data_IF_628086930866
#
_entry.id   IF_628086930866
#
_cell.length_a   1.000
_cell.length_b   1.000
_cell.length_c   1.000
_cell.angle_alpha   90.00
_cell.angle_beta   90.00
_cell.angle_gamma   90.00
#
_symmetry.space_group_name_H-M   'P 1'
#
loop_
_entity.id
_entity.type
_entity.pdbx_description
1 polymer ?
#
# COMPACT_ATOMS: atom_id res chain seq x y z
N UNK A 1 10.04 -5.46 7.25
CA UNK A 1 9.35 -3.86 7.29
C UNK A 1 7.67 -4.49 6.44
N UNK A 2 6.62 -3.94 7.31
CA UNK A 2 5.27 -3.97 6.76
C UNK A 2 4.89 -2.52 6.53
N UNK A 3 4.24 -2.84 5.11
CA UNK A 3 3.57 -1.27 4.77
C UNK A 3 2.39 -1.20 4.39
N UNK A 4 1.05 -0.50 4.81
CA UNK A 4 0.12 -0.64 4.29
C UNK A 4 -0.01 0.60 3.00
N UNK A 5 -0.55 -0.14 2.05
CA UNK A 5 -0.12 0.36 0.78
C UNK A 5 -1.42 1.08 0.18
N UNK A 6 -1.89 2.38 0.16
CA UNK A 6 -2.91 2.59 -0.65
C UNK A 6 -3.09 3.17 -1.92
N UNK A 7 -3.36 2.32 -3.14
CA UNK A 7 -3.71 2.90 -4.51
C UNK A 7 -5.34 3.50 -4.86
N UNK A 8 -4.82 5.07 -5.41
CA UNK A 8 -6.23 5.83 -5.93
C UNK A 8 -6.62 5.95 -6.96
N UNK A 9 -6.50 5.16 -8.28
CA UNK A 9 -6.12 5.44 -9.66
C UNK A 9 -7.56 6.72 -9.86
N UNK A 10 -6.87 7.28 -10.70
CA UNK A 10 -7.59 8.65 -11.49
C UNK A 10 -8.92 7.96 -11.69
N UNK A 11 -10.29 9.24 -12.01
CA UNK A 11 -11.32 8.63 -12.10
C UNK A 11 -11.25 8.26 -13.88
N UNK A 12 -10.87 9.00 -14.66
CA UNK A 12 -10.22 8.13 -15.69
C UNK A 12 -9.98 7.09 -16.15
N UNK A 13 -9.16 6.60 -15.42
CA UNK A 13 -8.58 4.63 -15.21
C UNK A 13 -9.61 3.91 -14.54
N UNK A 14 -10.26 4.48 -13.78
CA UNK A 14 -11.24 3.75 -12.93
C UNK A 14 -12.07 3.32 -13.85
N UNK A 15 -12.98 4.29 -14.69
CA UNK A 15 -13.67 4.05 -15.75
C UNK A 15 -13.47 2.93 -16.97
N UNK A 16 -11.92 3.11 -17.34
CA UNK A 16 -11.96 2.68 -18.64
C UNK A 16 -11.21 0.95 -17.44
N UNK A 17 -11.39 0.82 -16.25
CA UNK A 17 -11.15 -0.93 -15.81
C UNK A 17 -12.40 -1.34 -15.68
N UNK A 18 -13.86 -0.55 -15.17
CA UNK A 18 -14.94 -0.65 -15.22
C UNK A 18 -15.34 -1.51 -16.99
N UNK A 19 -14.71 -1.08 -18.21
CA UNK A 19 -15.14 -1.33 -19.22
C UNK A 19 -13.54 -2.42 -19.92
N UNK A 20 -12.72 -2.37 -19.58
CA UNK A 20 -12.01 -2.76 -20.38
C UNK A 20 -11.42 -4.51 -19.33
N UNK A 21 -12.21 -5.29 -19.62
CA UNK A 21 -11.41 -6.88 -19.28
C UNK A 21 -9.60 -7.15 -19.44
N UNK A 22 -9.06 -6.40 -20.32
CA UNK A 22 -7.69 -6.88 -20.66
C UNK A 22 -7.51 -5.52 -19.57
N UNK A 23 -7.70 -4.48 -19.58
CA UNK A 23 -7.45 -3.96 -18.35
C UNK A 23 -7.60 -4.02 -16.88
N UNK A 24 -8.32 -5.09 -16.43
CA UNK A 24 -8.67 -5.92 -15.25
C UNK A 24 -7.81 -7.13 -15.21
N UNK A 25 -7.45 -7.63 -16.22
CA UNK A 25 -6.31 -8.71 -16.08
C UNK A 25 -4.79 -8.37 -16.04
N UNK A 26 -4.84 -7.36 -16.49
CA UNK A 26 -3.22 -6.53 -16.45
C UNK A 26 -3.00 -5.93 -15.03
N UNK A 27 -3.83 -5.43 -14.17
CA UNK A 27 -4.14 -4.83 -12.61
C UNK A 27 -4.16 -5.87 -11.96
N UNK A 28 -4.89 -7.01 -12.24
CA UNK A 28 -4.57 -7.86 -11.34
C UNK A 28 -3.56 -9.18 -11.43
N UNK A 29 -2.60 -9.21 -12.51
CA UNK A 29 -1.56 -9.78 -12.59
C UNK A 29 -0.72 -8.83 -11.63
N UNK A 30 -0.11 -7.54 -11.97
CA UNK A 30 -0.02 -6.66 -11.46
C UNK A 30 0.05 -7.17 -9.65
N UNK A 31 -0.95 -6.66 -9.19
CA UNK A 31 -1.41 -7.19 -7.95
C UNK A 31 -0.49 -8.46 -7.55
N UNK A 32 -0.81 -9.83 -8.01
CA UNK A 32 -0.94 -11.08 -8.01
C UNK A 32 1.57 -10.90 -7.66
N UNK A 33 1.93 -10.17 -8.63
CA UNK A 33 2.86 -10.01 -8.47
C UNK A 33 4.05 -9.40 -7.82
N UNK A 34 2.75 -8.31 -6.94
CA UNK A 34 3.17 -7.89 -5.87
C UNK A 34 3.51 -8.53 -4.83
N UNK A 35 2.85 -9.80 -4.47
CA UNK A 35 2.32 -10.61 -3.22
C UNK A 35 2.72 -10.31 -2.27
N UNK A 36 1.23 -9.41 -2.19
CA UNK A 36 0.57 -8.57 -0.69
C UNK A 36 0.27 -10.01 -0.08
N UNK A 37 0.57 -9.66 1.48
CA UNK A 37 0.56 -10.22 2.67
C UNK A 37 -1.08 -10.37 2.99
N UNK A 38 -1.83 -9.02 2.72
CA UNK A 38 -3.54 -8.95 2.21
C UNK A 38 -3.54 -7.89 1.68
N UNK A 39 -4.76 -7.90 1.14
CA UNK A 39 -5.22 -7.06 -0.22
C UNK A 39 -6.87 -6.79 0.13
N UNK A 40 -7.68 -5.24 0.39
CA UNK A 40 -8.61 -5.38 0.30
C UNK A 40 -9.08 -4.24 -0.53
N UNK A 41 -10.59 -4.33 -1.19
CA UNK A 41 -10.63 -3.25 -2.23
C UNK A 41 -12.01 -2.79 -1.75
N UNK A 42 -11.74 -1.30 -1.51
CA UNK A 42 -13.26 -0.54 -2.12
C UNK A 42 -13.36 -0.62 -3.28
N UNK A 43 -14.98 0.43 -3.62
CA UNK A 43 -15.35 0.28 -5.15
C UNK A 43 -14.43 1.40 -5.81
N UNK A 44 -13.44 2.18 -5.07
CA UNK A 44 -12.25 2.69 -5.73
C UNK A 44 -11.07 2.86 -5.17
N UNK A 45 -10.95 1.92 -4.29
CA UNK A 45 -9.12 2.71 -3.69
C UNK A 45 -8.72 0.88 -3.71
N UNK A 46 -7.47 0.26 -4.13
CA UNK A 46 -6.87 -0.40 -3.62
C UNK A 46 -6.58 -0.45 -2.19
N UNK A 47 -6.33 -1.51 -0.89
CA UNK A 47 -5.57 -1.58 0.25
C UNK A 47 -4.76 -2.80 0.46
N UNK A 48 -3.49 -2.37 0.35
CA UNK A 48 -2.14 -3.77 -0.10
C UNK A 48 -1.90 -3.75 1.19
N UNK A 49 -1.47 -5.00 2.26
CA UNK A 49 -0.32 -5.06 2.80
C UNK A 49 1.47 -5.74 2.68
N UNK A 50 1.98 -5.14 2.40
CA UNK A 50 3.69 -6.12 1.86
C UNK A 50 4.40 -5.72 2.91
N UNK A 51 5.13 -6.76 3.03
CA UNK A 51 6.69 -7.44 3.67
C UNK A 51 7.55 -7.28 3.20
N UNK A 52 8.47 -6.54 3.20
CA UNK A 52 9.55 -6.16 2.43
C UNK A 52 10.81 -6.17 3.06
N UNK A 53 11.99 -6.39 2.73
CA UNK A 53 13.43 -6.29 3.16
C UNK A 53 14.35 -4.76 3.44
N UNK A 54 13.69 -4.10 2.37
CA UNK A 54 14.41 -2.69 1.87
C UNK A 54 13.39 -1.78 1.11
N UNK A 55 13.60 -0.64 0.87
CA UNK A 55 12.54 0.37 -0.07
C UNK A 55 13.21 0.27 -1.29
N UNK A 56 14.34 -0.30 -1.66
CA UNK A 56 14.46 -0.85 -3.18
C UNK A 56 13.16 -2.23 -3.34
N UNK A 57 13.03 -3.21 -2.74
CA UNK A 57 12.20 -4.00 -3.26
C UNK A 57 10.66 -3.89 -3.07
N UNK A 58 9.94 -2.53 -1.84
CA UNK A 58 8.99 -2.12 -2.26
C UNK A 58 8.87 -1.56 -3.04
N UNK A 59 9.90 -0.27 -3.56
CA UNK A 59 9.72 0.11 -4.97
C UNK A 59 9.33 -0.89 -6.34
N UNK A 60 9.82 -2.26 -6.22
CA UNK A 60 9.67 -2.56 -6.71
C UNK A 60 8.80 -3.54 -7.23
N UNK A 61 8.07 -3.51 -6.40
CA UNK A 61 6.84 -4.73 -5.80
C UNK A 61 5.49 -3.35 -6.57
N UNK A 62 5.89 -2.35 -6.45
CA UNK A 62 4.55 -0.64 -6.59
C UNK A 62 4.68 -0.56 -7.82
N UNK A 63 6.20 -0.57 -8.32
CA UNK A 63 6.35 0.26 -9.67
C UNK A 63 5.41 -0.07 -10.85
N UNK A 64 4.97 -1.48 -10.68
CA UNK A 64 3.75 -1.87 -11.74
C UNK A 64 2.65 -1.26 -11.79
N UNK A 65 2.20 -0.71 -10.26
CA UNK A 65 0.98 0.08 -10.69
C UNK A 65 0.98 1.08 -10.41
N UNK A 66 2.09 1.59 -9.85
CA UNK A 66 2.51 3.16 -10.03
C UNK A 66 2.61 3.73 -11.46
N UNK A 67 3.35 3.26 -12.88
CA UNK A 67 3.25 3.27 -13.79
C UNK A 67 1.60 3.14 -14.30
N UNK A 68 1.29 2.43 -14.07
CA UNK A 68 -0.03 1.80 -14.46
C UNK A 68 -1.22 2.47 -14.31
N UNK A 69 -1.53 3.07 -12.99
CA UNK A 69 -1.95 4.41 -12.24
C UNK A 69 -1.90 5.44 -12.77
N UNK A 70 -0.61 5.69 -13.10
CA UNK A 70 -0.17 7.16 -13.07
C UNK A 70 -0.13 8.42 -11.84
N UNK A 71 -0.53 7.75 -10.58
CA UNK A 71 -0.71 8.38 -9.35
C UNK A 71 0.25 7.62 -8.33
N UNK A 72 0.55 8.30 -7.35
CA UNK A 72 1.33 8.09 -6.18
C UNK A 72 0.23 7.64 -5.40
N UNK A 73 0.83 6.25 -4.91
CA UNK A 73 0.75 5.24 -3.62
C UNK A 73 0.24 5.94 -2.32
N UNK A 74 -0.37 6.25 -1.34
CA UNK A 74 -0.20 6.67 -0.09
C UNK A 74 0.65 5.60 0.28
N UNK A 75 1.40 5.02 1.30
CA UNK A 75 2.54 4.27 2.20
C UNK A 75 2.80 4.75 3.45
N UNK A 76 1.94 3.66 4.00
CA UNK A 76 2.12 4.00 5.45
C UNK A 76 3.16 3.05 5.98
N UNK A 77 4.02 2.28 7.14
CA UNK A 77 4.46 1.82 7.82
C UNK A 77 3.14 1.14 8.52
N UNK A 78 3.24 -0.36 8.77
CA UNK A 78 2.30 -1.12 9.30
C UNK A 78 2.90 -1.87 10.44
N UNK A 79 1.75 -2.15 10.95
CA UNK A 79 2.78 -2.61 12.57
C UNK A 79 1.61 -3.93 13.28
N UNK A 80 1.97 -5.13 13.27
CA UNK A 80 1.07 -6.37 14.02
C UNK A 80 0.83 -5.36 15.46
N UNK A 81 -0.21 -6.70 15.83
CA UNK A 81 -0.69 -6.31 17.05
C UNK A 81 -0.21 -6.34 18.16
N UNK A 82 1.24 -7.41 17.73
CA UNK A 82 2.38 -7.33 18.97
C UNK A 82 3.63 -6.79 19.12
N UNK A 83 3.30 -5.77 17.77
CA UNK A 83 4.06 -4.59 18.49
C UNK A 83 3.67 -2.90 18.42
N UNK A 84 2.71 -3.40 18.77
CA UNK A 84 1.87 -2.09 18.94
C UNK A 84 1.99 -1.57 20.64
N UNK A 85 2.30 -2.28 21.52
CA UNK A 85 2.32 -2.00 22.98
C UNK A 85 3.62 -1.00 23.26
N UNK A 86 4.83 -1.55 22.32
CA UNK A 86 6.31 -1.20 22.37
C UNK A 86 6.15 0.37 20.92
N UNK A 87 5.07 0.16 20.20
CA UNK A 87 5.31 1.52 19.17
C UNK A 87 3.90 2.97 20.32
N UNK A 88 2.99 2.42 20.95
CA UNK A 88 2.76 2.94 22.10
C UNK A 88 3.69 3.84 23.16
N UNK A 89 4.50 2.76 23.58
CA UNK A 89 5.57 3.27 24.48
C UNK A 89 6.68 4.26 24.35
N UNK A 90 7.35 4.17 22.60
CA UNK A 90 7.71 4.96 22.28
C UNK A 90 7.31 6.27 21.73
N UNK A 91 6.43 6.16 21.60
CA UNK A 91 5.97 7.58 21.32
C UNK A 91 5.35 7.93 22.31
N UNK A 92 5.36 7.90 23.88
CA UNK A 92 4.88 8.21 25.03
C UNK A 92 6.38 8.60 25.49
N UNK A 93 7.52 8.39 24.88
CA UNK A 93 8.64 8.65 25.37
C UNK A 93 9.09 9.91 24.58
N UNK A 94 9.21 9.74 23.57
CA UNK A 94 9.16 10.84 22.92
C UNK A 94 8.40 12.16 23.18
N UNK A 95 7.02 12.08 23.40
CA UNK A 95 6.29 13.23 23.51
C UNK A 95 6.77 14.07 24.91
N UNK A 96 7.02 12.54 25.60
CA UNK A 96 7.81 13.67 26.86
C UNK A 96 8.67 14.46 27.10
N UNK A 97 9.65 14.01 25.97
CA UNK A 97 11.00 15.07 25.93
C UNK A 97 10.35 16.10 25.07
N UNK A 98 9.55 15.99 24.52
CA UNK A 98 8.56 17.44 24.04
C UNK A 98 7.79 18.26 24.35
N UNK A 99 7.54 17.73 26.15
CA UNK A 99 6.51 18.42 26.42
C UNK A 99 4.93 18.51 26.40
N UNK A 100 4.70 17.19 26.02
CA UNK A 100 3.50 16.34 25.12
C UNK A 100 2.70 15.84 26.50
#
# INVERSE_FOLDING_TARGET
MKFLVEFNPPIDMKNDMEKSPELQKIVGEAIERMKPLAAWFTLRYGFFVVDVNSYDELTRKLAPLFHLFKSDPKISPAFGLDEFPKLVATLGEEARKYGY
#
